data_IF_047249541712
#
_entry.id   IF_047249541712
#
_cell.length_a   1.000
_cell.length_b   1.000
_cell.length_c   1.000
_cell.angle_alpha   90.00
_cell.angle_beta   90.00
_cell.angle_gamma   90.00
#
_symmetry.space_group_name_H-M   'P 1'
#
loop_
_entity.id
_entity.type
_entity.pdbx_description
1 polymer ?
#
# COMPACT_ATOMS: atom_id res chain seq x y z
N UNK A 1 3.51 -5.53 12.23
CA UNK A 1 2.71 -5.38 13.09
C UNK A 1 1.23 -6.04 13.72
N UNK A 2 0.40 -6.03 14.42
CA UNK A 2 -0.77 -6.85 14.00
C UNK A 2 -1.57 -5.82 13.26
N UNK A 3 -2.53 -6.71 12.45
CA UNK A 3 -3.83 -5.82 11.93
C UNK A 3 -4.11 -4.99 11.80
N UNK A 4 -4.51 -5.17 13.16
CA UNK A 4 -5.51 -3.58 14.20
C UNK A 4 -4.64 -2.38 14.20
N UNK A 5 -3.36 -2.45 14.67
CA UNK A 5 -1.67 -1.51 14.33
C UNK A 5 -1.40 -0.83 12.91
N UNK A 6 -1.73 -1.57 11.88
CA UNK A 6 -1.35 -1.30 10.67
C UNK A 6 -2.63 -0.07 10.51
N UNK A 7 -4.06 -1.04 10.64
CA UNK A 7 -4.97 -0.01 10.23
C UNK A 7 -5.39 0.92 10.83
N UNK A 8 -4.69 0.92 12.22
CA UNK A 8 -4.65 2.38 13.51
C UNK A 8 -3.86 3.33 12.34
N UNK A 9 -2.66 2.81 11.88
CA UNK A 9 -1.16 3.52 11.31
C UNK A 9 -1.69 4.23 9.48
N UNK A 10 -2.17 3.72 8.98
CA UNK A 10 -2.73 3.36 8.05
C UNK A 10 -3.88 4.79 8.07
N UNK A 11 -4.71 4.52 8.92
CA UNK A 11 -5.62 5.69 9.13
C UNK A 11 -5.12 7.08 9.15
N UNK A 12 -4.14 6.88 10.19
CA UNK A 12 -3.58 8.20 10.76
C UNK A 12 -2.64 9.08 9.95
N UNK A 13 -1.95 7.97 9.22
CA UNK A 13 -0.82 9.00 8.18
C UNK A 13 -2.32 9.66 6.79
N UNK A 14 -2.98 8.61 6.64
CA UNK A 14 -4.43 9.19 5.91
C UNK A 14 -4.65 10.50 6.16
N UNK A 15 -5.27 10.43 7.56
CA UNK A 15 -5.57 12.11 8.53
C UNK A 15 -4.79 12.92 8.47
N UNK A 16 -3.61 12.33 8.06
CA UNK A 16 -2.39 13.45 8.50
C UNK A 16 -2.02 14.20 6.85
N UNK A 17 -2.04 13.41 5.77
CA UNK A 17 -1.56 13.46 4.36
C UNK A 17 -2.80 14.25 4.04
N UNK A 18 -3.99 14.25 4.13
CA UNK A 18 -5.50 14.87 3.87
C UNK A 18 -5.04 16.64 4.47
N UNK A 19 -4.63 16.55 5.09
CA UNK A 19 -3.77 18.19 6.14
C UNK A 19 -2.64 18.45 4.89
N UNK A 20 -2.10 17.97 3.94
CA UNK A 20 -0.82 18.86 3.55
C UNK A 20 -1.50 19.43 1.91
N UNK A 21 -1.16 20.58 1.75
CA UNK A 21 -1.13 20.85 1.04
C UNK A 21 -0.71 20.92 -0.29
N UNK A 22 -1.10 20.02 -1.39
CA UNK A 22 -1.25 19.76 -2.92
C UNK A 22 0.22 19.82 -3.10
N UNK A 23 0.27 21.54 -2.90
CA UNK A 23 1.74 22.17 -3.92
C UNK A 23 2.48 21.47 -3.75
N UNK A 24 2.72 21.33 -2.59
CA UNK A 24 4.33 19.87 -1.28
C UNK A 24 3.63 19.03 -2.32
N UNK A 25 3.01 18.32 -3.25
CA UNK A 25 3.33 16.80 -4.08
C UNK A 25 3.97 15.47 -3.59
N UNK A 26 5.46 16.17 -3.26
CA UNK A 26 6.15 15.12 -2.79
C UNK A 26 5.78 14.30 -1.48
N UNK A 27 5.13 15.27 -0.55
CA UNK A 27 5.09 14.97 0.81
C UNK A 27 3.26 13.91 0.13
N UNK A 28 2.61 14.70 -0.59
CA UNK A 28 1.19 13.52 -0.52
C UNK A 28 1.71 12.25 -0.95
N UNK A 29 2.51 12.61 -2.13
CA UNK A 29 2.74 10.94 -3.16
C UNK A 29 3.20 9.81 -1.62
N UNK A 30 4.43 10.48 -0.77
CA UNK A 30 5.30 9.76 0.10
C UNK A 30 3.73 9.09 0.97
N UNK A 31 3.13 10.33 1.67
CA UNK A 31 2.00 9.76 2.69
C UNK A 31 0.97 8.75 2.06
N UNK A 32 0.49 8.95 0.76
CA UNK A 32 -0.28 8.21 0.34
C UNK A 32 0.15 6.64 0.02
N UNK A 33 1.11 6.54 -0.14
CA UNK A 33 2.24 5.55 -0.29
C UNK A 33 2.30 4.93 0.95
N UNK A 34 2.92 5.53 1.92
CA UNK A 34 2.67 4.94 3.44
C UNK A 34 1.24 4.47 4.03
N UNK A 35 1.06 4.87 3.62
CA UNK A 35 -0.49 4.45 4.34
C UNK A 35 -0.91 3.26 3.34
N UNK A 36 -0.43 3.35 2.12
CA UNK A 36 -0.90 2.16 1.24
C UNK A 36 -0.40 0.96 1.59
N UNK A 37 0.56 0.94 2.14
CA UNK A 37 1.85 -0.43 2.33
C UNK A 37 1.53 -0.91 3.69
N UNK A 38 0.85 0.03 4.62
CA UNK A 38 -0.03 -0.45 5.77
C UNK A 38 -1.44 -0.90 5.54
N UNK A 39 -2.27 -0.29 4.63
CA UNK A 39 -3.44 -1.22 3.94
C UNK A 39 -2.83 -2.67 3.39
N UNK A 40 -1.88 -2.63 2.89
CA UNK A 40 -1.39 -4.34 2.48
C UNK A 40 -0.98 -5.02 3.50
N UNK A 41 -0.08 -4.17 4.59
CA UNK A 41 -0.13 -5.16 5.36
C UNK A 41 -1.36 -5.90 6.17
N UNK A 42 -1.94 -4.78 6.95
CA UNK A 42 -3.44 -5.17 7.18
C UNK A 42 -4.13 -6.30 6.44
N UNK A 43 -4.20 -6.15 5.18
CA UNK A 43 -5.07 -7.23 4.29
C UNK A 43 -3.66 -8.72 4.06
N UNK A 44 -2.41 -8.80 4.24
CA UNK A 44 -1.92 -9.56 3.95
C UNK A 44 -2.19 -10.59 5.53
N UNK A 45 -1.58 -9.65 6.56
CA UNK A 45 -1.36 -10.53 7.92
C UNK A 45 -3.43 -10.95 8.50
N UNK A 46 -4.10 -10.44 7.71
CA UNK A 46 -5.78 -10.85 7.43
C UNK A 46 -6.06 -11.64 7.10
N UNK A 47 -5.22 -12.13 5.90
CA UNK A 47 -5.45 -13.23 5.26
C UNK A 47 -4.56 -14.40 5.75
N UNK A 48 -3.30 -14.08 6.76
CA UNK A 48 -1.97 -14.85 7.26
C UNK A 48 -0.97 -15.33 5.62
N UNK A 49 -0.98 -14.73 4.97
CA UNK A 49 -0.25 -14.88 3.54
C UNK A 49 1.22 -14.16 4.49
N UNK A 50 1.21 -13.18 4.97
CA UNK A 50 2.80 -12.95 6.04
C UNK A 50 2.59 -13.18 7.34
N UNK A 51 3.49 -13.61 8.17
CA UNK A 51 3.83 -13.84 9.59
C UNK A 51 3.86 -12.05 10.37
N UNK A 52 3.29 -12.34 11.48
CA UNK A 52 2.92 -10.99 11.80
C UNK A 52 4.27 -9.70 12.05
N UNK A 53 5.56 -10.85 12.09
CA UNK A 53 7.42 -10.78 12.53
C UNK A 53 7.55 -9.69 11.21
N UNK A 54 6.62 -10.15 10.26
CA UNK A 54 7.20 -10.34 8.18
C UNK A 54 6.08 -8.82 7.86
N UNK A 55 6.70 -7.94 7.72
CA UNK A 55 6.31 -6.49 6.97
C UNK A 55 6.75 -6.17 6.08
N UNK A 56 6.04 -5.89 4.71
CA UNK A 56 6.41 -5.70 3.96
C UNK A 56 6.71 -3.96 3.68
N UNK A 57 7.88 -3.53 3.49
CA UNK A 57 7.93 -1.93 3.36
C UNK A 57 7.92 -1.09 1.89
N UNK A 58 8.40 -2.38 1.20
CA UNK A 58 8.66 -1.60 -0.80
C UNK A 58 8.29 -2.95 -1.03
N UNK A 59 7.69 -2.66 -2.37
CA UNK A 59 7.16 -3.99 -3.00
C UNK A 59 7.89 -4.20 -4.41
N UNK A 60 9.08 -3.40 -4.45
CA UNK A 60 10.16 -3.37 -5.40
C UNK A 60 11.13 -4.19 -4.67
N UNK A 61 11.09 -4.39 -3.45
CA UNK A 61 12.33 -5.37 -2.75
C UNK A 61 11.51 -6.70 -2.41
N UNK A 62 10.33 -7.00 -3.18
CA UNK A 62 9.68 -8.35 -2.80
C UNK A 62 10.46 -9.37 -3.13
N UNK A 63 10.96 -10.37 -2.59
CA UNK A 63 11.15 -11.93 -3.17
C UNK A 63 10.34 -12.23 -4.24
N UNK A 64 10.93 -13.12 -5.41
CA UNK A 64 9.70 -13.85 -6.32
C UNK A 64 8.83 -14.37 -5.64
N UNK A 65 9.25 -15.13 -4.70
CA UNK A 65 8.11 -15.78 -4.28
C UNK A 65 6.82 -15.09 -3.28
N UNK A 66 7.11 -13.96 -2.51
CA UNK A 66 6.29 -13.15 -1.94
C UNK A 66 5.21 -12.74 -3.01
N UNK A 67 6.33 -11.96 -3.95
CA UNK A 67 5.19 -10.90 -5.20
C UNK A 67 4.42 -12.29 -5.44
N UNK A 68 4.38 -13.12 -5.96
CA UNK A 68 4.01 -14.43 -6.56
C UNK A 68 2.49 -14.66 -5.63
N UNK A 69 2.97 -14.84 -4.02
CA UNK A 69 1.62 -15.04 -3.41
C UNK A 69 1.18 -13.80 -3.52
N UNK A 70 1.32 -12.91 -3.01
CA UNK A 70 0.71 -11.20 -3.03
C UNK A 70 -0.42 -11.09 -4.04
N UNK A 71 0.68 -11.44 -5.67
CA UNK A 71 0.04 -11.32 -6.54
C UNK A 71 -1.22 -12.45 -7.27
N UNK A 72 -1.03 -13.55 -6.53
CA UNK A 72 -2.08 -14.60 -6.96
C UNK A 72 -3.04 -14.08 -6.13
N UNK A 73 -3.35 -13.81 -4.75
CA UNK A 73 -4.12 -13.21 -4.27
C UNK A 73 -4.92 -12.03 -4.07
N UNK A 74 -3.98 -10.81 -3.76
CA UNK A 74 -4.48 -9.73 -4.31
C UNK A 74 -3.58 -8.66 -5.57
N UNK A 75 -3.74 -9.42 -6.68
CA UNK A 75 -3.22 -8.90 -7.89
C UNK A 75 -3.64 -7.16 -8.15
N UNK A 76 -4.40 -6.89 -8.14
CA UNK A 76 -4.84 -5.56 -8.56
C UNK A 76 -4.38 -4.41 -7.25
N UNK A 77 -4.16 -4.88 -6.01
CA UNK A 77 -3.82 -4.45 -4.98
C UNK A 77 -2.60 -4.30 -5.22
N UNK A 78 -1.79 -5.12 -5.43
CA UNK A 78 -0.31 -5.25 -5.82
C UNK A 78 0.19 -4.50 -6.92
N UNK A 79 -0.31 -4.38 -7.86
CA UNK A 79 -0.21 -3.57 -9.16
C UNK A 79 -0.49 -1.84 -8.90
N UNK A 80 -1.86 -1.32 -7.32
CA UNK A 80 -1.73 -0.10 -7.38
C UNK A 80 -0.76 0.13 -6.90
N UNK A 81 0.12 -0.50 -5.38
CA UNK A 81 0.77 -0.11 -4.72
C UNK A 81 2.03 -0.16 -5.46
N UNK A 82 2.70 -0.73 -6.23
CA UNK A 82 3.65 -1.07 -7.30
C UNK A 82 3.31 0.79 -8.30
N UNK A 83 2.35 0.77 -8.35
CA UNK A 83 2.30 2.14 -8.97
C UNK A 83 2.43 3.39 -8.24
N UNK A 84 1.88 3.53 -7.21
CA UNK A 84 2.51 4.36 -5.72
C UNK A 84 4.10 4.35 -5.56
N UNK A 85 4.43 2.95 -5.71
CA UNK A 85 6.26 3.35 -5.79
C UNK A 85 6.80 4.24 -6.66
N UNK A 86 6.41 3.69 -7.97
CA UNK A 86 6.66 4.16 -9.28
C UNK A 86 6.53 5.79 -9.13
N UNK A 87 5.63 6.38 -8.61
CA UNK A 87 5.38 7.35 -8.55
C UNK A 87 6.16 8.41 -6.95
N UNK A 88 6.78 7.23 -6.47
CA UNK A 88 8.04 8.08 -5.64
C UNK A 88 9.26 7.96 -6.57
N UNK A 89 9.49 7.44 -7.05
CA UNK A 89 11.04 7.20 -7.96
C UNK A 89 10.55 8.54 -9.04
N UNK A 90 9.31 8.73 -9.34
CA UNK A 90 9.54 9.57 -10.92
C UNK A 90 9.24 11.03 -10.25
N UNK A 91 8.37 11.00 -9.59
CA UNK A 91 8.24 12.78 -8.69
C UNK A 91 8.42 13.42 -7.28
N UNK A 92 8.99 12.41 -6.92
CA UNK A 92 9.54 12.48 -5.40
C UNK A 92 11.20 12.64 -5.41
N UNK A 93 11.69 11.35 -5.86
CA UNK A 93 13.32 11.72 -6.29
C UNK A 93 13.67 11.84 -7.68
N UNK A 94 13.16 11.61 -8.48
CA UNK A 94 13.07 12.33 -9.90
C UNK A 94 13.31 13.53 -10.16
N UNK A 95 12.10 14.19 -9.57
CA UNK A 95 11.85 15.86 -9.80
C UNK A 95 11.55 15.66 -11.23
N UNK A 96 10.80 15.19 -11.84
CA UNK A 96 10.21 14.67 -12.95
C UNK A 96 8.56 16.09 -12.82
N UNK A 97 8.61 16.63 -14.31
CA UNK A 97 7.44 17.27 -13.98
C UNK A 97 6.00 16.44 -13.93
N UNK A 98 5.05 17.29 -13.76
CA UNK A 98 3.52 16.67 -13.27
C UNK A 98 3.27 15.73 -11.76
N UNK A 99 3.89 16.48 -11.06
CA UNK A 99 3.93 15.93 -9.75
C UNK A 99 2.77 16.27 -9.12
N UNK A 100 1.92 17.75 -9.38
CA UNK A 100 0.53 17.91 -8.85
C UNK A 100 -0.66 16.87 -9.32
N UNK A 101 -0.37 16.28 -10.85
CA UNK A 101 -1.54 15.52 -10.75
C UNK A 101 -0.76 13.83 -10.26
N UNK A 102 -0.01 13.55 -10.49
CA UNK A 102 0.87 12.39 -9.93
C UNK A 102 0.14 12.31 -7.98
N UNK A 103 0.31 13.61 -7.20
CA UNK A 103 -0.34 13.22 -6.36
C UNK A 103 -1.67 13.32 -5.97
N UNK A 104 -2.39 13.85 -6.89
CA UNK A 104 -4.27 13.24 -7.10
C UNK A 104 -4.36 12.23 -7.43
N UNK A 105 -3.59 11.32 -7.96
CA UNK A 105 -3.66 10.46 -8.45
C UNK A 105 -3.50 9.29 -7.83
N UNK A 106 -2.22 9.69 -6.77
CA UNK A 106 -1.74 8.54 -5.75
C UNK A 106 -3.35 8.77 -4.65
N UNK A 107 -3.77 9.34 -4.04
CA UNK A 107 -4.99 9.64 -3.08
C UNK A 107 -5.91 8.70 -3.51
N UNK A 108 -6.10 8.78 -5.14
CA UNK A 108 -7.20 7.72 -5.61
C UNK A 108 -6.88 6.24 -6.22
N UNK A 109 -5.13 6.24 -5.76
CA UNK A 109 -4.94 4.76 -5.61
C UNK A 109 -5.04 3.90 -4.32
N UNK A 110 -4.73 5.01 -3.56
CA UNK A 110 -4.98 4.93 -2.29
C UNK A 110 -5.86 4.20 -1.26
N UNK A 111 -6.55 4.71 -2.07
CA UNK A 111 -8.60 4.80 -1.73
C UNK A 111 -8.82 3.53 -2.37
N UNK A 112 -8.24 2.67 -3.31
CA UNK A 112 -8.30 1.32 -3.85
C UNK A 112 -8.34 0.42 -3.15
N UNK A 113 -6.27 0.72 -2.38
CA UNK A 113 -5.99 0.13 -1.87
C UNK A 113 -7.02 0.09 -0.37
N UNK A 114 -6.89 0.89 -0.17
CA UNK A 114 -7.34 1.13 1.58
C UNK A 114 -8.51 0.39 1.48
N UNK A 115 -9.93 0.19 0.48
CA UNK A 115 -11.19 -0.30 0.32
C UNK A 115 -10.95 -1.85 -0.15
N UNK A 116 -10.08 -2.44 -1.30
CA UNK A 116 -9.91 -3.49 -1.16
C UNK A 116 -9.02 -4.20 0.58
N UNK A 117 -8.58 -3.69 0.73
CA UNK A 117 -7.72 -4.21 2.27
C UNK A 117 -8.48 -4.32 3.42
N UNK A 118 -10.00 -3.77 3.01
CA UNK A 118 -11.13 -3.69 4.11
C UNK A 118 -11.74 -4.91 3.76
N UNK A 119 -11.61 -5.31 2.45
CA UNK A 119 -12.80 -6.06 1.92
C UNK A 119 -12.01 -7.27 1.96
N UNK A 120 -10.91 -7.11 2.31
CA UNK A 120 -9.88 -8.46 2.27
C UNK A 120 -10.49 -9.67 3.59
N UNK A 121 -11.10 -10.86 2.88
CA UNK A 121 -11.41 -12.27 3.66
C UNK A 121 -10.06 -12.76 4.18
N UNK A 122 -10.31 -13.28 5.36
CA UNK A 122 -9.24 -14.75 5.46
C UNK A 122 -9.24 -15.40 4.23
N UNK A 123 -8.04 -15.87 3.87
CA UNK A 123 -7.86 -17.39 2.66
C UNK A 123 -8.03 -18.51 4.17
N UNK A 124 -9.02 -19.45 3.41
CA UNK A 124 -9.68 -20.50 3.92
C UNK A 124 -8.77 -21.10 3.30
N UNK A 125 -7.44 -21.56 4.15
CA UNK A 125 -6.57 -23.06 3.39
C UNK A 125 -8.11 -24.07 3.69
N UNK A 126 -7.76 -25.10 2.71
CA UNK A 126 -8.29 -26.04 2.93
C UNK A 126 -7.76 -27.09 3.59
N UNK A 127 -8.12 -27.61 4.23
CA UNK A 127 -8.37 -28.24 5.18
C UNK A 127 -7.46 -29.69 4.37
N UNK A 128 -6.02 -29.77 5.10
CA UNK A 128 -5.33 -30.64 4.55
C UNK A 128 -5.88 -31.92 5.20
N UNK A 129 -6.98 -32.86 4.22
CA UNK A 129 -7.54 -34.02 4.47
C UNK A 129 -6.09 -35.23 4.63
#
# INVERSE_FOLDING_TARGET
>A
MTPDQHRQKAERICQSTEKIDHSVYEMVIEGAYLSAIHWLNYALHRMEVTAEAHDIVHTEHLSGMDRGKIGALMPEVLATVDELETFRTRYVRGNIAGGLVAAKRALELHEQVQSAAIDAAPFKQAAAE
#
